data_IF_829916116956
#
_entry.id   IF_829916116956
#
_cell.length_a   1.000
_cell.length_b   1.000
_cell.length_c   1.000
_cell.angle_alpha   90.00
_cell.angle_beta   90.00
_cell.angle_gamma   90.00
#
_symmetry.space_group_name_H-M   'P 1'
#
loop_
_entity.id
_entity.type
_entity.pdbx_description
1 polymer ?
#
# COMPACT_ATOMS: atom_id res chain seq x y z
N UNK A 1 -103.81 -9.55 23.64
CA UNK A 1 -103.33 -10.92 23.13
C UNK A 1 -102.83 -11.12 21.94
N UNK A 2 -103.50 -10.46 20.77
CA UNK A 2 -102.81 -10.56 19.34
C UNK A 2 -101.77 -9.58 19.28
N UNK A 3 -101.81 -7.93 19.86
CA UNK A 3 -101.42 -7.23 20.03
C UNK A 3 -100.04 -7.05 20.82
N UNK A 4 -100.34 -8.22 21.35
CA UNK A 4 -98.67 -8.83 22.48
C UNK A 4 -98.06 -9.11 21.82
N UNK A 5 -98.56 -10.07 20.71
CA UNK A 5 -97.96 -11.14 20.13
C UNK A 5 -96.73 -10.55 18.46
N UNK A 6 -97.80 -9.50 18.44
CA UNK A 6 -96.98 -9.08 16.90
C UNK A 6 -96.35 -7.81 17.43
N UNK A 7 -96.10 -7.11 18.89
CA UNK A 7 -95.15 -6.55 19.29
C UNK A 7 -93.80 -7.35 19.85
N UNK A 8 -94.04 -8.16 20.28
CA UNK A 8 -93.16 -9.39 20.99
C UNK A 8 -92.49 -9.99 19.46
N UNK A 9 -93.33 -10.16 18.21
CA UNK A 9 -92.53 -10.44 17.13
C UNK A 9 -91.56 -10.05 16.49
N UNK A 10 -92.15 -8.77 16.37
CA UNK A 10 -91.53 -7.24 15.89
C UNK A 10 -90.21 -7.35 16.92
N UNK A 11 -90.25 -7.27 18.34
CA UNK A 11 -88.91 -7.51 18.94
C UNK A 11 -87.65 -8.56 18.91
N UNK A 12 -88.43 -9.45 18.46
CA UNK A 12 -87.91 -10.93 18.13
C UNK A 12 -87.04 -10.28 16.87
N UNK A 13 -87.71 -9.82 15.97
CA UNK A 13 -86.96 -9.52 14.38
C UNK A 13 -86.15 -8.53 14.21
N UNK A 14 -86.21 -7.57 15.42
CA UNK A 14 -85.11 -6.38 16.01
C UNK A 14 -84.16 -7.13 16.46
N UNK A 15 -84.32 -8.50 17.26
CA UNK A 15 -83.17 -8.85 17.83
C UNK A 15 -82.27 -9.74 17.40
N UNK A 16 -83.16 -10.28 16.23
CA UNK A 16 -82.45 -11.43 14.94
C UNK A 16 -81.72 -10.45 13.90
N UNK A 17 -81.98 -9.02 13.31
CA UNK A 17 -81.40 -8.44 12.85
C UNK A 17 -80.39 -8.05 13.34
N UNK A 18 -79.88 -7.67 14.83
CA UNK A 18 -78.82 -7.15 15.61
C UNK A 18 -77.76 -8.28 15.31
N UNK A 19 -78.26 -9.48 15.70
CA UNK A 19 -77.79 -10.64 15.96
C UNK A 19 -76.80 -10.48 14.48
N UNK A 20 -77.54 -10.79 13.49
CA UNK A 20 -76.32 -10.95 12.11
C UNK A 20 -75.66 -9.88 12.00
N UNK A 21 -76.12 -8.79 12.39
CA UNK A 21 -74.88 -7.48 12.21
C UNK A 21 -74.24 -7.94 13.05
N UNK A 22 -73.79 -7.96 14.24
CA UNK A 22 -73.01 -8.42 15.24
C UNK A 22 -72.27 -9.78 15.21
N UNK A 23 -72.57 -10.48 14.50
CA UNK A 23 -72.00 -11.83 13.68
C UNK A 23 -70.96 -11.59 12.32
N UNK A 24 -71.58 -10.66 11.30
CA UNK A 24 -71.23 -9.69 10.02
C UNK A 24 -69.93 -9.00 10.69
N UNK A 25 -69.90 -8.13 11.44
CA UNK A 25 -68.91 -7.30 12.47
C UNK A 25 -67.68 -8.03 12.69
N UNK A 26 -68.14 -9.52 13.72
CA UNK A 26 -67.36 -10.21 14.23
C UNK A 26 -66.23 -11.21 13.10
N UNK A 27 -67.37 -11.07 12.04
CA UNK A 27 -66.18 -12.38 11.24
C UNK A 27 -65.41 -10.83 9.98
N UNK A 28 -65.89 -9.40 10.31
CA UNK A 28 -64.73 -8.59 9.48
C UNK A 28 -63.58 -8.43 10.37
N UNK A 29 -63.61 -8.07 11.88
CA UNK A 29 -63.02 -7.83 12.68
C UNK A 29 -62.10 -9.33 12.75
N UNK A 30 -62.58 -10.44 12.40
CA UNK A 30 -61.73 -11.61 12.53
C UNK A 30 -60.47 -11.45 11.25
N UNK A 31 -60.98 -11.33 10.14
CA UNK A 31 -60.54 -11.21 8.97
C UNK A 31 -59.27 -10.14 8.80
N UNK A 32 -59.59 -8.63 9.39
CA UNK A 32 -58.75 -8.09 10.20
C UNK A 32 -57.45 -8.22 10.61
N UNK A 33 -57.94 -9.18 12.35
CA UNK A 33 -56.83 -9.54 12.65
C UNK A 33 -56.12 -10.34 12.23
N UNK A 34 -56.44 -11.31 10.95
CA UNK A 34 -55.43 -12.45 10.21
C UNK A 34 -54.84 -11.61 9.69
N UNK A 35 -55.31 -10.30 8.61
CA UNK A 35 -54.42 -9.55 8.19
C UNK A 35 -53.44 -9.03 8.79
N UNK A 36 -53.37 -8.09 9.78
CA UNK A 36 -52.36 -7.78 10.53
C UNK A 36 -51.76 -8.42 11.08
N UNK A 37 -52.32 -9.95 11.90
CA UNK A 37 -50.62 -11.13 11.86
C UNK A 37 -49.99 -11.11 10.53
N UNK A 38 -50.74 -11.11 9.90
CA UNK A 38 -49.88 -12.03 8.58
C UNK A 38 -48.77 -10.41 8.04
N UNK A 39 -49.53 -9.21 8.29
CA UNK A 39 -48.33 -7.82 7.90
C UNK A 39 -47.82 -8.31 8.91
N UNK A 40 -47.66 -8.17 10.44
CA UNK A 40 -46.94 -8.01 10.86
C UNK A 40 -45.79 -8.92 11.33
N UNK A 41 -46.00 -10.34 10.92
CA UNK A 41 -44.91 -11.10 10.65
C UNK A 41 -44.29 -10.94 9.63
N UNK A 42 -44.71 -10.61 8.47
CA UNK A 42 -43.67 -10.19 7.10
C UNK A 42 -42.96 -8.84 7.29
N UNK A 43 -43.07 -8.36 8.30
CA UNK A 43 -42.72 -7.11 8.66
C UNK A 43 -41.30 -7.28 9.29
N UNK A 44 -41.47 -8.04 10.20
CA UNK A 44 -40.23 -9.25 11.55
C UNK A 44 -39.88 -10.08 10.61
N UNK A 45 -40.33 -10.51 9.31
CA UNK A 45 -38.78 -11.19 8.75
C UNK A 45 -38.20 -10.11 7.55
N UNK A 46 -38.83 -9.00 7.17
CA UNK A 46 -37.82 -7.97 6.54
C UNK A 46 -36.74 -7.45 7.64
N UNK A 47 -37.31 -7.47 8.77
CA UNK A 47 -36.31 -6.58 10.24
C UNK A 47 -35.30 -7.60 10.27
N UNK A 48 -35.60 -8.82 10.41
CA UNK A 48 -34.94 -10.21 10.56
C UNK A 48 -33.85 -10.29 9.43
N UNK A 49 -34.21 -9.83 8.08
CA UNK A 49 -33.04 -10.23 6.86
C UNK A 49 -32.53 -8.94 7.13
N UNK A 50 -32.88 -7.81 6.99
CA UNK A 50 -31.90 -6.60 6.92
C UNK A 50 -31.17 -6.15 8.09
N UNK A 51 -31.33 -6.80 9.49
CA UNK A 51 -30.81 -6.96 10.77
C UNK A 51 -29.00 -8.02 10.24
N UNK A 52 -29.67 -9.10 9.53
CA UNK A 52 -28.29 -9.84 9.04
C UNK A 52 -27.74 -9.52 7.71
N UNK A 53 -28.22 -8.80 6.68
CA UNK A 53 -27.34 -7.77 5.99
C UNK A 53 -26.73 -6.87 6.40
N UNK A 54 -26.98 -5.99 7.37
CA UNK A 54 -26.23 -4.86 7.90
C UNK A 54 -25.49 -5.86 8.77
N UNK A 55 -25.60 -6.75 9.68
CA UNK A 55 -24.41 -7.50 10.08
C UNK A 55 -22.93 -8.31 9.39
N UNK A 56 -24.00 -8.39 8.35
CA UNK A 56 -22.64 -8.81 7.19
C UNK A 56 -22.13 -8.06 6.65
N UNK A 57 -23.20 -6.88 6.35
CA UNK A 57 -21.98 -5.55 5.61
C UNK A 57 -20.84 -5.15 6.74
N UNK A 58 -21.43 -4.63 8.22
CA UNK A 58 -20.28 -4.25 9.09
C UNK A 58 -19.17 -5.18 9.40
N UNK A 59 -19.61 -6.28 9.60
CA UNK A 59 -18.28 -7.49 9.54
C UNK A 59 -17.26 -7.54 7.98
N UNK A 60 -17.23 -7.48 7.31
CA UNK A 60 -16.94 -7.57 5.87
C UNK A 60 -16.27 -5.74 5.96
N UNK A 61 -16.94 -4.50 6.25
CA UNK A 61 -16.26 -3.72 6.61
C UNK A 61 -14.94 -3.21 7.10
N UNK A 62 -15.13 -4.29 8.73
CA UNK A 62 -14.01 -4.43 9.89
C UNK A 62 -13.08 -5.12 9.28
N UNK A 63 -14.00 -6.74 8.44
CA UNK A 63 -12.36 -7.43 8.01
C UNK A 63 -11.58 -6.20 7.07
N UNK A 64 -11.96 -5.55 5.73
CA UNK A 64 -11.65 -4.76 4.96
C UNK A 64 -11.12 -3.35 5.48
N UNK A 65 -11.13 -2.85 6.92
CA UNK A 65 -10.32 -1.83 7.62
C UNK A 65 -9.10 -3.00 8.14
N UNK A 66 -8.96 -4.10 8.44
CA UNK A 66 -7.98 -4.77 8.95
C UNK A 66 -6.94 -4.47 8.36
N UNK A 67 -7.94 -5.13 6.71
CA UNK A 67 -6.96 -5.37 5.37
C UNK A 67 -6.12 -4.62 5.05
N UNK A 68 -6.64 -3.36 5.06
CA UNK A 68 -6.04 -1.80 4.48
C UNK A 68 -5.12 -1.73 5.66
N UNK A 69 -5.20 -1.75 7.10
CA UNK A 69 -4.34 -1.10 7.60
C UNK A 69 -3.02 -2.13 7.55
N UNK A 70 -3.30 -3.41 7.67
CA UNK A 70 -1.66 -4.59 7.21
C UNK A 70 -1.25 -3.90 5.85
N UNK A 71 -2.10 -4.09 5.29
CA UNK A 71 -1.33 -2.92 3.76
C UNK A 71 -0.20 -2.37 4.11
N UNK A 72 -1.07 -0.77 5.02
CA UNK A 72 -0.68 0.12 4.91
C UNK A 72 0.59 0.26 5.97
N UNK A 73 0.94 -0.87 6.82
CA UNK A 73 1.92 -1.25 7.40
C UNK A 73 2.76 -1.66 7.11
N UNK A 74 2.66 -2.80 6.36
CA UNK A 74 3.28 -3.52 5.34
C UNK A 74 4.08 -2.39 3.78
N UNK A 75 3.71 -1.35 3.38
CA UNK A 75 3.82 -0.70 2.72
C UNK A 75 4.96 0.63 3.29
N UNK A 76 4.31 1.10 4.60
CA UNK A 76 5.52 1.79 5.22
C UNK A 76 6.61 1.43 5.48
N UNK A 77 6.85 -0.07 6.09
CA UNK A 77 7.51 -1.01 6.62
C UNK A 77 8.44 -0.88 5.41
N UNK A 78 8.23 -1.27 3.91
CA UNK A 78 8.93 -1.35 3.15
C UNK A 78 9.56 -0.15 2.42
N UNK A 79 8.70 0.84 2.67
CA UNK A 79 9.65 2.15 2.09
C UNK A 79 10.64 2.17 3.29
N UNK A 80 10.65 2.19 4.43
CA UNK A 80 11.86 2.53 5.52
C UNK A 80 12.50 1.81 5.18
N UNK A 81 12.39 0.36 4.62
CA UNK A 81 13.95 -0.51 4.35
C UNK A 81 14.14 -0.28 2.99
N UNK A 82 13.67 0.34 1.88
CA UNK A 82 13.97 1.38 0.97
C UNK A 82 14.84 1.83 1.37
N UNK A 83 14.62 3.45 2.06
CA UNK A 83 15.53 4.20 2.06
C UNK A 83 16.60 3.77 3.07
N UNK A 84 16.23 3.30 3.76
CA UNK A 84 17.58 2.24 4.30
C UNK A 84 18.42 1.90 3.47
N UNK A 85 18.20 1.50 2.44
CA UNK A 85 19.12 0.86 1.40
C UNK A 85 20.00 1.84 0.71
N UNK A 86 18.98 2.67 0.17
CA UNK A 86 19.53 3.83 -0.46
C UNK A 86 20.18 4.61 0.58
N UNK A 87 20.11 5.07 1.28
CA UNK A 87 21.36 5.85 1.97
C UNK A 87 22.65 4.81 2.38
N UNK A 88 22.34 2.98 2.80
CA UNK A 88 23.42 2.43 2.64
C UNK A 88 24.35 2.61 1.37
N UNK A 89 23.38 2.13 0.47
CA UNK A 89 24.29 2.09 -0.99
C UNK A 89 24.76 3.80 -1.39
N UNK A 90 24.41 4.80 -0.83
CA UNK A 90 25.19 5.79 -1.49
C UNK A 90 25.97 6.25 -0.19
N UNK A 91 26.27 5.92 0.83
CA UNK A 91 27.25 5.85 1.60
C UNK A 91 28.68 5.01 1.07
N UNK A 92 28.28 3.95 0.64
CA UNK A 92 28.91 2.73 -0.17
C UNK A 92 29.66 3.41 -1.09
N UNK A 93 29.14 3.95 -2.11
CA UNK A 93 29.32 4.64 -3.30
C UNK A 93 30.64 5.94 -3.24
N UNK A 94 29.80 6.78 -2.04
CA UNK A 94 30.94 8.03 -1.60
C UNK A 94 32.04 7.34 -1.04
N UNK A 95 32.22 6.41 -0.35
CA UNK A 95 33.19 5.62 -0.05
C UNK A 95 34.22 5.12 -1.24
N UNK A 96 33.69 4.42 -2.16
CA UNK A 96 34.16 4.29 -3.54
C UNK A 96 35.01 5.38 -4.01
N UNK A 97 34.12 5.95 -4.08
CA UNK A 97 34.60 7.34 -4.88
C UNK A 97 36.10 8.13 -4.45
N UNK A 98 35.66 7.87 -2.47
CA UNK A 98 36.81 8.25 -2.29
C UNK A 98 38.01 7.78 -2.30
N UNK A 99 37.92 6.50 -2.33
CA UNK A 99 39.09 5.59 -2.74
C UNK A 99 39.60 5.70 -4.05
N UNK A 100 38.77 5.55 -5.01
CA UNK A 100 39.16 5.66 -6.72
C UNK A 100 39.89 7.08 -6.55
N UNK A 101 39.10 8.64 -5.79
CA UNK A 101 40.25 9.11 -5.83
C UNK A 101 41.21 9.39 -5.60
N UNK A 102 41.87 8.85 -4.35
CA UNK A 102 43.17 8.57 -3.73
C UNK A 102 44.13 8.03 -4.29
N UNK A 103 43.60 6.46 -4.54
CA UNK A 103 44.61 5.78 -5.48
C UNK A 103 44.52 5.97 -7.04
N UNK A 104 43.98 7.41 -7.61
CA UNK A 104 44.05 7.68 -8.92
C UNK A 104 45.70 8.49 -8.36
N UNK A 105 45.22 9.62 -7.45
CA UNK A 105 46.08 10.82 -7.01
C UNK A 105 47.67 10.50 -6.59
N UNK A 106 47.35 9.03 -6.10
CA UNK A 106 49.04 8.17 -5.99
C UNK A 106 49.17 7.57 -7.57
N UNK A 107 48.72 7.05 -7.96
CA UNK A 107 48.77 6.72 -9.34
C UNK A 107 49.91 7.98 -10.27
N UNK A 108 48.93 8.64 -10.02
CA UNK A 108 49.55 10.26 -11.04
C UNK A 108 51.32 10.33 -10.34
N UNK A 109 50.93 10.87 -8.53
CA UNK A 109 52.07 11.50 -8.07
C UNK A 109 53.37 10.01 -8.58
N UNK A 110 52.77 8.62 -8.64
CA UNK A 110 53.99 8.01 -9.28
C UNK A 110 54.50 8.16 -10.52
N UNK A 111 53.31 7.96 -11.40
CA UNK A 111 53.46 8.44 -12.52
C UNK A 111 54.70 9.81 -12.75
N UNK A 112 54.32 11.40 -12.38
CA UNK A 112 55.46 11.81 -11.78
C UNK A 112 56.66 11.56 -11.55
N UNK A 113 56.98 11.52 -10.76
CA UNK A 113 58.12 10.62 -10.04
C UNK A 113 58.92 10.30 -11.09
N UNK A 114 57.99 8.64 -11.45
CA UNK A 114 59.06 7.46 -12.61
C UNK A 114 59.13 9.04 -14.03
N UNK A 115 58.61 9.74 -14.43
CA UNK A 115 58.97 10.65 -15.44
C UNK A 115 59.99 11.84 -15.36
N UNK A 116 60.17 11.91 -13.72
CA UNK A 116 61.15 12.73 -13.34
C UNK A 116 62.55 12.32 -13.35
N UNK A 117 62.80 10.92 -12.66
CA UNK A 117 63.66 9.84 -12.73
C UNK A 117 63.94 9.50 -14.09
N UNK A 118 63.11 9.50 -15.05
CA UNK A 118 63.43 9.03 -16.56
C UNK A 118 64.40 10.49 -16.92
N UNK A 119 64.11 11.41 -17.09
CA UNK A 119 64.07 12.54 -17.37
C UNK A 119 65.57 13.12 -16.66
N UNK A 120 65.91 12.83 -15.39
CA UNK A 120 67.53 12.67 -14.80
C UNK A 120 68.26 11.59 -15.38
N UNK A 121 67.68 10.31 -15.73
CA UNK A 121 68.30 9.41 -16.39
C UNK A 121 69.04 9.45 -17.62
N UNK A 122 68.44 10.43 -18.53
CA UNK A 122 68.30 10.68 -19.95
C UNK A 122 69.19 11.65 -19.82
N UNK A 123 69.49 12.58 -18.92
CA UNK A 123 70.28 13.73 -18.70
C UNK A 123 71.48 13.42 -18.58
N UNK A 124 71.60 12.55 -17.47
CA UNK A 124 73.43 11.90 -17.27
C UNK A 124 73.78 10.91 -18.10
N UNK A 125 72.78 10.58 -18.81
CA UNK A 125 73.23 9.58 -20.09
C UNK A 125 73.93 10.11 -21.21
N UNK A 126 73.39 11.62 -21.53
CA UNK A 126 73.90 12.31 -22.30
C UNK A 126 75.00 12.69 -21.90
N UNK A 127 75.09 13.51 -21.06
CA UNK A 127 76.31 14.05 -20.29
C UNK A 127 77.16 13.14 -20.37
N UNK A 128 77.50 11.81 -19.79
CA UNK A 128 78.23 10.69 -20.31
C UNK A 128 78.59 10.32 -21.65
N UNK A 129 77.73 10.74 -22.67
CA UNK A 129 77.87 10.52 -23.60
C UNK A 129 79.05 11.74 -24.17
N UNK A 130 78.36 12.98 -23.70
CA UNK A 130 79.21 14.05 -24.22
C UNK A 130 81.11 13.95 -23.64
N UNK A 131 81.00 13.89 -22.58
CA UNK A 131 81.81 13.03 -21.83
C UNK A 131 83.13 12.13 -22.32
N UNK A 132 82.33 10.98 -22.56
CA UNK A 132 82.51 9.80 -23.43
C UNK A 132 83.45 10.17 -25.04
N UNK A 133 82.97 11.04 -26.01
CA UNK A 133 83.34 11.97 -27.01
C UNK A 133 84.29 12.68 -26.77
N UNK A 134 84.38 13.56 -25.45
CA UNK A 134 85.23 14.64 -25.22
C UNK A 134 86.52 13.72 -24.66
N UNK A 135 86.75 12.33 -24.39
CA UNK A 135 87.62 11.63 -24.10
C UNK A 135 88.58 11.00 -25.34
N UNK A 136 87.47 10.32 -26.14
CA UNK A 136 88.09 10.03 -27.59
C UNK A 136 88.67 10.88 -28.33
N UNK A 137 87.87 12.23 -28.12
CA UNK A 137 88.94 13.17 -28.87
C UNK A 137 90.44 13.84 -28.25
N UNK A 138 90.49 13.48 -26.99
CA UNK A 138 92.08 13.31 -26.39
C UNK A 138 92.78 12.68 -26.20
N UNK A 139 92.41 10.99 -26.72
CA UNK A 139 93.52 10.33 -26.94
C UNK A 139 94.08 10.43 -28.20
N UNK A 140 95.38 10.34 -27.53
CA UNK A 140 96.71 10.46 -28.65
C UNK A 140 96.73 9.28 -30.13
N UNK A 141 95.59 9.98 -30.99
CA UNK A 141 95.91 8.91 -32.33
C UNK A 141 94.68 9.29 -32.90
N UNK A 142 93.51 10.29 -32.83
CA UNK A 142 92.04 10.24 -33.31
C UNK A 142 92.54 11.11 -34.69
N UNK A 143 92.03 10.66 -35.82
CA UNK A 143 92.37 11.52 -37.26
C UNK A 143 91.41 13.07 -37.17
N UNK A 144 93.08 13.62 -37.14
CA UNK A 144 92.15 15.24 -37.56
C UNK A 144 92.41 15.19 -39.16
N UNK A 145 90.51 15.48 -39.04
CA UNK A 145 90.34 16.19 -40.71
C UNK A 145 88.88 17.08 -40.30
#
# INVERSE_FOLDING_TARGET
MLQDLDTLAARIGQLVQLVRQLQAERTAMQSQLVRMEQERNALRDLQARQQAEHAAATQRLAEHSSEVDTVRAQADASLEALRAQAESAQLELRLEVSRYRADYEKAEQSLQTSATESARLRAVAVAAKERLDALLERLPGAPQE
#
